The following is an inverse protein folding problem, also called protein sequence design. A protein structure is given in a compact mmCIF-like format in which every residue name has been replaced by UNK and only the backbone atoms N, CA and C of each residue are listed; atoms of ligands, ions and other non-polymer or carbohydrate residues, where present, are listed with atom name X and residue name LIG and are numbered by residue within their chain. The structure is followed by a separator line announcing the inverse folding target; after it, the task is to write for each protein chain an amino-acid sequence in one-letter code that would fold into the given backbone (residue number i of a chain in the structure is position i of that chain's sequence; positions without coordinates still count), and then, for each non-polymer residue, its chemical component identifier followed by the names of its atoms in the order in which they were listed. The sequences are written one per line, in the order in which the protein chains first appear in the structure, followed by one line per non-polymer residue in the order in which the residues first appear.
data_IF_197210326840
#
_entry.id   IF_197210326840
#
_cell.length_a   1.000
_cell.length_b   1.000
_cell.length_c   1.000
_cell.angle_alpha   90.00
_cell.angle_beta   90.00
_cell.angle_gamma   90.00
#
_symmetry.space_group_name_H-M   'P 1'
#
loop_
_entity.id
_entity.type
_entity.pdbx_description
1 polymer ?
#
# COMPACT_ATOMS: atom_id res chain seq x y z
N UNK A 1 -4.28 13.24 -13.23
CA UNK A 1 -3.04 11.94 -12.66
C UNK A 1 -3.01 10.99 -11.29
N UNK A 2 -3.70 11.85 -9.77
CA UNK A 2 -3.88 10.54 -9.06
C UNK A 2 -4.36 9.45 -9.32
N UNK A 3 -5.39 9.34 -9.43
CA UNK A 3 -6.24 8.32 -9.80
C UNK A 3 -5.77 7.19 -10.98
N UNK A 4 -4.67 7.89 -11.52
CA UNK A 4 -3.45 6.91 -12.48
C UNK A 4 -2.29 6.61 -12.28
N UNK A 5 -1.92 6.84 -10.53
CA UNK A 5 -0.81 6.28 -10.44
C UNK A 5 -0.79 5.05 -10.48
N UNK A 6 -1.66 4.38 -9.69
CA UNK A 6 -1.35 2.89 -9.36
C UNK A 6 -1.10 2.03 -11.02
N UNK A 7 -2.20 2.74 -11.88
CA UNK A 7 -1.33 2.21 -13.17
C UNK A 7 0.14 2.46 -14.03
N UNK A 8 0.00 3.45 -13.82
CA UNK A 8 1.80 4.30 -13.88
C UNK A 8 2.52 3.17 -13.21
N UNK A 9 2.38 3.32 -12.14
CA UNK A 9 3.24 2.51 -10.99
C UNK A 9 2.86 0.89 -11.33
N UNK A 10 2.19 0.30 -12.07
CA UNK A 10 2.26 -1.04 -12.04
C UNK A 10 3.10 -1.49 -13.23
N UNK A 11 3.59 -0.24 -13.98
CA UNK A 11 5.33 -0.54 -14.80
C UNK A 11 6.37 -0.87 -14.05
N UNK A 12 6.49 -0.96 -12.58
CA UNK A 12 7.25 -0.85 -11.58
C UNK A 12 7.37 -2.33 -11.12
N UNK A 13 5.95 -3.07 -11.86
CA UNK A 13 6.02 -4.54 -11.15
C UNK A 13 7.18 -5.73 -12.00
N UNK A 14 7.99 -5.50 -13.32
CA UNK A 14 8.69 -5.96 -14.26
C UNK A 14 9.82 -6.46 -13.32
N UNK A 15 9.92 -7.77 -12.59
CA UNK A 15 11.22 -8.46 -12.37
C UNK A 15 12.48 -8.43 -13.32
N UNK A 16 12.50 -7.90 -14.49
CA UNK A 16 13.53 -7.86 -15.22
C UNK A 16 13.65 -5.84 -15.52
N UNK A 17 13.15 -5.17 -15.27
CA UNK A 17 13.59 -3.54 -15.16
C UNK A 17 15.00 -3.32 -14.88
N UNK A 18 15.63 -3.96 -14.42
CA UNK A 18 17.41 -3.69 -14.23
C UNK A 18 17.02 -2.36 -12.95
N UNK A 19 16.22 -1.94 -12.06
CA UNK A 19 15.91 -0.50 -11.30
C UNK A 19 16.14 -1.54 -9.75
N UNK A 20 17.42 -0.83 -9.46
CA UNK A 20 17.72 -1.37 -7.95
C UNK A 20 17.09 0.01 -7.12
N UNK A 21 16.46 -0.16 -5.87
CA UNK A 21 16.46 0.46 -4.93
C UNK A 21 17.05 0.08 -3.50
N UNK A 22 17.71 0.90 -2.49
CA UNK A 22 17.57 1.18 -1.12
C UNK A 22 16.07 1.03 -0.32
N UNK A 23 15.81 0.11 -0.04
CA UNK A 23 14.96 0.07 1.03
C UNK A 23 15.01 -0.21 2.39
N UNK A 24 16.01 0.49 2.80
CA UNK A 24 16.97 0.50 4.35
C UNK A 24 15.76 1.51 4.75
N UNK A 25 15.52 1.26 6.17
CA UNK A 25 14.98 2.46 6.93
C UNK A 25 15.79 3.97 6.80
N UNK A 26 17.37 3.63 6.43
CA UNK A 26 17.87 4.59 6.45
C UNK A 26 17.70 5.97 5.07
N UNK A 27 17.04 5.09 3.67
CA UNK A 27 16.64 5.81 3.00
C UNK A 27 15.37 5.70 2.27
N UNK A 28 14.72 5.11 3.22
CA UNK A 28 12.89 5.02 2.83
C UNK A 28 12.14 4.53 3.97
N UNK A 29 11.35 5.93 4.00
CA UNK A 29 10.07 5.97 5.00
C UNK A 29 10.11 7.05 5.49
N UNK A 30 9.32 7.07 6.82
CA UNK A 30 9.27 8.57 8.22
C UNK A 30 8.67 9.78 7.12
N UNK A 31 7.62 9.58 6.65
CA UNK A 31 6.38 10.73 6.21
C UNK A 31 6.11 11.32 6.97
N UNK A 32 6.69 12.81 7.32
CA UNK A 32 6.53 14.00 8.32
C UNK A 32 4.91 14.25 8.24
N UNK A 33 4.23 14.37 7.25
CA UNK A 33 2.80 14.78 7.51
C UNK A 33 2.17 14.61 5.91
N UNK A 34 0.83 14.47 6.16
CA UNK A 34 0.03 14.26 4.67
C UNK A 34 -0.79 15.60 4.83
N UNK A 35 -1.31 16.14 3.28
CA UNK A 35 -1.57 17.26 3.24
C UNK A 35 -2.94 16.94 3.92
N UNK A 36 -4.08 18.48 4.17
CA UNK A 36 -5.36 18.34 4.50
C UNK A 36 -6.35 18.99 3.86
N UNK A 37 -6.06 19.26 2.35
CA UNK A 37 -6.35 20.06 1.55
C UNK A 37 -6.72 19.00 0.28
N UNK A 38 -7.84 18.92 -0.24
CA UNK A 38 -8.15 17.67 -1.29
C UNK A 38 -7.24 17.90 -2.50
N UNK A 39 -7.03 19.19 -3.04
CA UNK A 39 -6.28 19.87 -3.86
C UNK A 39 -5.02 19.57 -3.83
N UNK A 40 -4.16 19.02 -3.06
CA UNK A 40 -2.76 18.95 -2.88
C UNK A 40 -2.33 17.56 -2.52
N UNK A 41 -3.58 16.29 -2.76
CA UNK A 41 -3.76 14.94 -3.11
C UNK A 41 -2.92 14.67 -3.99
N UNK A 42 -3.22 14.80 -4.98
CA UNK A 42 -2.76 14.67 -6.20
C UNK A 42 -1.06 15.14 -6.53
N UNK A 43 -0.73 15.66 -5.71
CA UNK A 43 1.25 15.92 -5.72
C UNK A 43 1.69 15.23 -4.55
N UNK A 44 1.08 14.19 -3.59
CA UNK A 44 1.56 14.21 -2.63
C UNK A 44 2.75 12.84 -3.15
N UNK A 45 2.35 11.85 -3.73
CA UNK A 45 3.05 10.50 -4.07
C UNK A 45 3.55 11.13 -5.90
N UNK A 46 4.91 10.83 -5.87
CA UNK A 46 5.51 10.59 -7.27
C UNK A 46 4.55 9.70 -8.19
N UNK A 47 3.95 11.15 -9.40
CA UNK A 47 3.24 10.05 -10.26
C UNK A 47 4.11 9.33 -11.26
N UNK A 48 5.32 9.61 -11.43
CA UNK A 48 5.87 8.45 -12.08
C UNK A 48 7.06 7.54 -11.94
N UNK A 49 7.94 7.69 -10.41
CA UNK A 49 8.59 7.14 -9.80
C UNK A 49 8.55 6.38 -8.65
N UNK A 50 7.37 6.05 -8.54
CA UNK A 50 6.66 5.68 -7.15
C UNK A 50 7.48 6.44 -5.92
N UNK A 51 6.87 5.96 -4.94
CA UNK A 51 7.11 6.34 -3.10
C UNK A 51 6.45 7.80 -2.89
N UNK A 52 6.47 7.90 -1.64
CA UNK A 52 6.15 9.07 -1.02
C UNK A 52 7.50 9.59 -1.03
N UNK A 53 6.51 10.91 -0.31
CA UNK A 53 7.87 12.34 0.25
C UNK A 53 8.92 12.03 1.79
N UNK A 54 8.55 10.92 1.98
CA UNK A 54 9.44 10.41 3.02
C UNK A 54 10.98 10.13 2.65
N UNK A 55 11.87 10.27 3.80
CA UNK A 55 13.25 10.37 3.66
C UNK A 55 14.05 9.46 4.72
N UNK A 56 12.91 8.33 4.90
CA UNK A 56 13.71 7.28 6.12
C UNK A 56 14.37 7.93 7.43
N UNK A 57 15.06 7.48 8.17
CA UNK A 57 16.04 7.37 8.99
C UNK A 57 17.74 7.23 9.26
N UNK A 58 18.29 7.86 9.14
CA UNK A 58 19.96 8.26 9.07
C UNK A 58 20.56 6.96 10.23
N UNK A 59 20.14 7.01 11.18
CA UNK A 59 20.83 6.09 12.50
C UNK A 59 19.71 5.75 13.45
N UNK A 60 19.57 4.36 13.72
CA UNK A 60 19.30 3.42 14.25
C UNK A 60 19.43 4.23 15.59
N UNK A 61 18.27 5.25 16.38
CA UNK A 61 18.28 5.78 18.04
C UNK A 61 18.83 4.42 18.79
N UNK A 62 18.56 3.12 18.92
CA UNK A 62 18.93 2.06 19.77
C UNK A 62 20.14 1.68 19.96
N UNK A 63 20.67 1.26 18.70
CA UNK A 63 22.27 1.43 18.30
C UNK A 63 23.42 2.29 18.14
N UNK A 64 22.64 3.61 18.30
CA UNK A 64 23.87 4.70 17.43
C UNK A 64 24.28 4.67 16.69
N UNK A 65 23.95 3.82 15.80
CA UNK A 65 24.55 2.90 14.50
C UNK A 65 23.81 3.67 13.17
N UNK A 66 24.25 3.93 12.10
CA UNK A 66 23.48 4.22 10.64
C UNK A 66 22.63 3.11 10.05
N UNK A 67 21.74 2.44 9.60
CA UNK A 67 20.82 1.84 9.63
C UNK A 67 22.13 1.17 8.18
N UNK A 68 22.02 -0.21 8.08
CA UNK A 68 22.63 -0.71 6.65
C UNK A 68 21.81 -0.44 5.72
N UNK A 69 22.73 -0.46 4.37
CA UNK A 69 21.61 -0.08 3.07
C UNK A 69 21.16 -1.51 2.47
N UNK A 70 20.03 -1.52 2.12
CA UNK A 70 19.18 -2.52 1.56
C UNK A 70 18.66 -2.73 0.16
N UNK A 71 19.94 -3.06 -0.46
CA UNK A 71 19.57 -2.77 -1.73
C UNK A 71 19.01 -4.15 -2.78
N UNK A 72 17.60 -4.00 -3.38
CA UNK A 72 16.99 -4.59 -3.91
C UNK A 72 16.79 -4.48 -5.16
N UNK A 73 16.21 -5.59 -5.79
CA UNK A 73 15.14 -5.24 -7.67
C UNK A 73 14.12 -4.17 -7.27
N UNK A 74 13.86 -3.40 -7.87
CA UNK A 74 12.69 -2.77 -7.68
C UNK A 74 11.61 -3.64 -8.01
N UNK A 75 10.87 -4.58 -8.88
CA UNK A 75 9.88 -5.27 -9.35
C UNK A 75 9.60 -6.39 -8.51
N UNK A 76 10.62 -6.84 -7.49
CA UNK A 76 10.85 -7.28 -6.46
C UNK A 76 10.46 -6.97 -5.34
N UNK A 77 10.66 -5.83 -5.12
CA UNK A 77 10.16 -4.93 -3.56
C UNK A 77 8.64 -4.67 -4.10
N UNK A 78 8.25 -4.03 -5.23
CA UNK A 78 7.23 -3.32 -5.34
C UNK A 78 6.06 -4.38 -5.06
N UNK A 79 6.36 -6.14 -6.21
CA UNK A 79 5.27 -7.24 -5.87
C UNK A 79 5.17 -7.65 -4.30
N UNK A 80 6.64 -7.66 -3.88
CA UNK A 80 6.67 -8.12 -2.35
C UNK A 80 5.65 -7.09 -1.53
N UNK A 81 5.60 -5.94 -1.56
CA UNK A 81 5.05 -4.96 -0.94
C UNK A 81 3.15 -5.18 -0.99
N UNK A 82 3.10 -5.43 -2.31
CA UNK A 82 1.51 -5.16 -3.03
C UNK A 82 0.47 -6.54 -2.56
N UNK A 83 1.75 -7.59 -2.23
CA UNK A 83 1.35 -9.35 -1.74
C UNK A 83 0.90 -9.36 0.02
N UNK A 84 1.94 -8.51 0.59
CA UNK A 84 2.49 -8.60 1.92
C UNK A 84 0.82 -8.29 2.15
N UNK A 85 0.89 -6.76 2.28
CA UNK A 85 -0.32 -6.00 2.81
C UNK A 85 -1.59 -6.61 2.07
N UNK A 86 -1.88 -7.48 1.00
CA UNK A 86 -2.49 -7.84 0.49
C UNK A 86 -4.09 -8.41 1.02
N UNK A 87 -3.83 -8.54 2.01
CA UNK A 87 -4.68 -9.60 3.25
C UNK A 87 -5.58 -9.97 2.50
N UNK A 88 -5.32 -10.98 1.32
CA UNK A 88 -6.18 -11.98 0.73
C UNK A 88 -7.19 -13.07 2.05
N UNK A 89 -8.09 -13.85 1.53
CA UNK A 89 -8.81 -14.24 1.92
C UNK A 89 -8.61 -15.46 2.64
N UNK A 90 -7.73 -16.03 2.93
CA UNK A 90 -6.55 -17.13 3.35
C UNK A 90 -5.50 -16.82 3.97
N UNK A 91 -5.58 -15.53 4.57
CA UNK A 91 -4.45 -14.29 5.57
C UNK A 91 -5.65 -13.87 6.66
N UNK A 92 -4.89 -13.23 7.36
CA UNK A 92 -5.40 -12.53 8.34
C UNK A 92 -6.04 -11.10 7.71
N UNK A 93 -7.02 -10.86 7.38
CA UNK A 93 -7.66 -9.19 7.23
C UNK A 93 -6.72 -8.15 8.18
N UNK A 94 -6.57 -7.14 7.52
CA UNK A 94 -5.94 -6.02 7.43
C UNK A 94 -5.41 -5.60 8.89
N UNK A 95 -6.76 -5.44 10.04
CA UNK A 95 -6.77 -5.44 11.32
C UNK A 95 -5.89 -6.38 11.94
N UNK A 96 -6.32 -7.98 11.28
CA UNK A 96 -5.80 -8.94 11.59
C UNK A 96 -4.48 -8.81 11.84
N UNK A 97 -3.94 -8.49 10.63
CA UNK A 97 -2.38 -8.39 10.15
C UNK A 97 -1.94 -7.45 10.99
N UNK A 98 -2.01 -6.87 11.53
CA UNK A 98 -1.58 -5.81 13.08
C UNK A 98 -1.73 -6.20 14.17
N UNK A 99 -2.29 -7.61 14.49
CA UNK A 99 -1.94 -8.50 15.26
C UNK A 99 -1.24 -9.30 15.17
N UNK A 100 -0.44 -9.52 14.20
CA UNK A 100 0.55 -10.51 13.95
C UNK A 100 1.45 -9.80 14.47
N UNK A 101 1.49 -8.25 13.98
CA UNK A 101 2.89 -7.35 13.89
C UNK A 101 3.23 -7.10 15.41
N UNK A 102 1.84 -6.88 16.28
CA UNK A 102 1.76 -6.43 17.96
C UNK A 102 2.67 -7.94 18.14
N UNK A 103 2.09 -9.29 17.71
CA UNK A 103 2.62 -10.56 18.63
C UNK A 103 4.36 -10.29 17.87
N UNK A 104 5.10 -9.95 17.01
CA UNK A 104 6.30 -9.98 16.67
C UNK A 104 6.83 -8.90 17.44
N UNK A 105 6.43 -7.62 17.72
CA UNK A 105 7.07 -6.83 19.00
C UNK A 105 6.91 -7.66 20.20
N UNK A 106 5.67 -8.28 20.23
CA UNK A 106 5.26 -8.85 21.94
C UNK A 106 7.00 -9.96 21.99
N UNK A 107 7.42 -10.67 21.17
CA UNK A 107 8.51 -11.84 20.99
C UNK A 107 9.71 -11.58 21.20
N UNK A 108 9.94 -9.65 20.29
CA UNK A 108 11.25 -9.44 20.48
C UNK A 108 11.72 -9.58 22.13
N UNK A 109 12.80 -9.78 22.18
CA UNK A 109 14.07 -9.45 23.52
C UNK A 109 13.74 -8.16 24.02
N UNK A 110 14.42 -7.06 23.33
CA UNK A 110 14.51 -5.96 23.38
C UNK A 110 13.28 -5.30 24.38
N UNK A 111 12.34 -5.81 23.63
CA UNK A 111 10.84 -4.87 24.28
C UNK A 111 10.53 -4.92 25.88
N UNK A 112 10.78 -3.45 26.55
CA UNK A 112 10.31 -3.40 27.65
C UNK A 112 8.72 -3.35 28.11
N UNK A 113 8.32 -4.24 28.57
CA UNK A 113 6.86 -3.85 28.68
C UNK A 113 6.31 -3.28 29.71
N UNK A 114 6.07 -2.09 29.74
CA UNK A 114 5.86 -1.11 30.80
C UNK A 114 4.98 -0.01 30.04
N UNK A 115 4.03 -0.32 30.18
CA UNK A 115 2.51 0.40 29.50
C UNK A 115 3.01 1.83 29.37
N UNK A 116 2.92 2.41 27.66
CA UNK A 116 3.36 3.57 27.58
C UNK A 116 4.79 4.28 27.68
N UNK A 117 5.56 3.38 28.11
CA UNK A 117 7.26 3.08 28.31
C UNK A 117 7.63 3.49 29.77
N UNK A 118 6.11 3.63 30.37
CA UNK A 118 6.60 4.25 32.24
C UNK A 118 6.31 3.38 33.12
N UNK A 119 6.14 3.31 34.27
CA UNK A 119 5.98 3.01 35.30
C UNK A 119 6.63 1.58 35.81
N UNK A 120 6.13 0.50 36.67
CA UNK A 120 6.53 -0.85 36.96
C UNK A 120 6.70 -1.58 35.27
N UNK A 121 7.49 -2.75 35.63
CA UNK A 121 7.20 -3.79 34.48
C UNK A 121 6.11 -4.34 34.73
N UNK A 122 5.62 -4.60 33.40
CA UNK A 122 4.28 -5.21 33.47
C UNK A 122 4.24 -6.94 33.48
N UNK A 123 3.80 -7.60 34.30
CA UNK A 123 3.41 -9.67 33.78
C UNK A 123 3.19 -9.82 32.39
N UNK A 124 3.66 -10.52 31.49
CA UNK A 124 3.28 -10.79 30.51
C UNK A 124 1.53 -10.88 30.12
N UNK A 125 0.73 -11.63 31.02
CA UNK A 125 -0.34 -11.84 30.68
C UNK A 125 -1.35 -10.47 30.76
N UNK A 126 -1.02 -9.01 31.87
CA UNK A 126 -1.09 -8.26 32.31
C UNK A 126 -1.14 -7.15 30.49
N UNK A 127 0.50 -7.66 30.03
CA UNK A 127 0.48 -6.76 28.66
C UNK A 127 0.19 -7.38 28.00
N UNK A 128 -0.42 -8.52 27.42
CA UNK A 128 -0.83 -8.95 26.84
C UNK A 128 -2.18 -8.73 26.39
N UNK A 129 -3.25 -8.89 27.90
CA UNK A 129 -4.54 -8.26 27.80
C UNK A 129 -4.66 -6.56 27.19
N UNK A 130 -3.86 -5.97 27.71
CA UNK A 130 -4.06 -3.95 27.81
C UNK A 130 -3.56 -3.90 26.15
N UNK A 131 -2.79 -4.75 25.70
CA UNK A 131 -2.30 -4.51 24.51
C UNK A 131 -3.19 -4.76 23.38
N UNK A 132 -3.64 -6.50 23.15
CA UNK A 132 -4.94 -6.70 23.04
C UNK A 132 -6.10 -5.68 23.06
N UNK A 133 -6.77 -5.77 24.42
CA UNK A 133 -7.67 -4.61 24.36
C UNK A 133 -7.46 -3.33 23.67
N UNK A 134 -6.61 -2.69 23.65
CA UNK A 134 -6.14 -1.68 22.99
C UNK A 134 -5.93 -1.26 21.10
N UNK A 135 -5.44 -2.49 21.09
CA UNK A 135 -5.50 -2.49 19.67
C UNK A 135 -6.89 -2.96 18.97
N UNK A 136 -7.16 -4.09 19.57
CA UNK A 136 -8.66 -4.45 19.09
C UNK A 136 -9.71 -3.19 19.47
N UNK A 137 -9.64 -2.40 20.10
CA UNK A 137 -10.65 -1.24 20.38
C UNK A 137 -10.71 -0.42 19.27
N UNK A 138 -9.63 -0.26 19.19
CA UNK A 138 -8.95 1.22 17.69
C UNK A 138 -9.03 0.02 16.42
N UNK A 139 -9.04 -1.00 16.90
CA UNK A 139 -9.08 -1.69 15.24
C UNK A 139 -10.80 -1.52 14.45
N UNK A 140 -11.70 -1.71 15.97
CA UNK A 140 -13.01 -1.38 15.56
C UNK A 140 -13.67 -0.20 15.31
N UNK A 141 -13.28 0.32 16.19
CA UNK A 141 -13.58 2.30 15.52
C UNK A 141 -13.28 2.64 14.37
N UNK A 142 -11.88 2.17 13.93
CA UNK A 142 -11.03 2.15 12.62
C UNK A 142 -12.14 1.35 11.65
N UNK A 143 -12.47 0.47 11.46
CA UNK A 143 -13.85 -0.63 10.90
C UNK A 143 -15.11 0.47 10.85
N UNK A 144 -15.42 0.76 11.73
CA UNK A 144 -16.64 1.70 12.03
C UNK A 144 -16.33 2.92 11.30
N UNK A 145 -15.61 3.97 11.43
CA UNK A 145 -15.02 4.61 10.22
C UNK A 145 -15.04 4.53 9.04
N UNK A 146 -14.14 3.82 9.05
CA UNK A 146 -14.23 3.28 7.41
C UNK A 146 -15.48 2.56 6.21
N UNK A 147 -16.12 2.05 7.20
CA UNK A 147 -16.88 1.07 6.80
C UNK A 147 -18.43 2.17 6.45
N UNK A 148 -18.65 3.11 7.63
CA UNK A 148 -19.30 4.02 7.93
C UNK A 148 -19.53 4.94 6.27
N UNK A 149 -17.85 5.50 6.31
CA UNK A 149 -18.04 6.15 4.92
C UNK A 149 -18.03 5.82 3.75
N UNK A 150 -17.09 4.21 3.62
CA UNK A 150 -17.35 3.65 2.33
C UNK A 150 -19.17 2.96 2.31
N UNK A 151 -20.02 3.30 2.81
CA UNK A 151 -21.28 2.65 2.71
C UNK A 151 -22.53 4.36 2.89
N UNK A 152 -21.60 5.56 3.09
CA UNK A 152 -22.38 6.21 2.52
C UNK A 152 -21.73 7.21 1.15
N UNK A 153 -20.43 7.00 0.83
CA UNK A 153 -20.27 7.60 -0.35
C UNK A 153 -20.26 6.48 -1.71
N UNK A 154 -20.18 5.32 -1.92
CA UNK A 154 -20.45 4.06 -2.41
C UNK A 154 -19.50 4.38 -3.86
N UNK A 155 -17.64 4.99 -3.50
CA UNK A 155 -16.97 5.85 -4.30
C UNK A 155 -16.48 4.54 -5.17
N UNK A 156 -16.73 4.78 -6.80
CA UNK A 156 -15.79 3.43 -7.72
C UNK A 156 -14.48 3.19 -7.24
N UNK A 157 -13.64 2.35 -7.60
CA UNK A 157 -12.85 1.71 -8.34
C UNK A 157 -12.04 2.35 -9.09
N UNK A 158 -10.99 2.04 -8.89
CA UNK A 158 -10.21 2.33 -10.02
C UNK A 158 -10.19 1.76 -11.56
N UNK A 159 -9.96 0.17 -11.31
CA UNK A 159 -9.98 -0.37 -12.50
C UNK A 159 -11.39 0.00 -13.28
N UNK A 160 -13.02 0.46 -12.83
CA UNK A 160 -14.14 0.54 -13.29
C UNK A 160 -14.15 2.23 -13.86
N UNK A 161 -13.05 3.24 -12.98
CA UNK A 161 -13.03 4.02 -13.54
C UNK A 161 -12.19 4.45 -14.75
N UNK A 162 -10.79 3.48 -14.60
CA UNK A 162 -9.81 3.69 -15.70
C UNK A 162 -10.08 3.24 -16.80
N UNK A 163 -11.19 2.28 -16.92
CA UNK A 163 -11.89 1.33 -18.49
C UNK A 163 -12.69 2.15 -18.94
N UNK A 164 -13.20 2.72 -17.58
CA UNK A 164 -14.86 3.85 -18.19
C UNK A 164 -14.40 5.06 -19.02
N UNK A 165 -13.47 5.80 -18.84
CA UNK A 165 -12.68 6.85 -19.07
C UNK A 165 -12.04 6.84 -20.48
N UNK A 166 -11.28 5.70 -20.32
CA UNK A 166 -10.23 4.99 -21.75
C UNK A 166 -11.29 4.34 -22.78
N UNK A 167 -12.47 3.97 -22.79
CA UNK A 167 -13.47 3.44 -23.76
C UNK A 167 -14.19 4.81 -23.98
N UNK A 168 -13.99 6.17 -23.16
CA UNK A 168 -14.37 7.62 -24.00
C UNK A 168 -13.47 7.92 -24.44
N UNK A 169 -12.01 7.74 -24.71
CA UNK A 169 -11.11 7.86 -25.21
C UNK A 169 -9.66 8.81 -24.46
N UNK A 170 -8.89 9.75 -25.42
CA UNK A 170 -8.23 10.68 -24.85
C UNK A 170 -8.41 11.89 -24.19
N UNK A 171 -8.22 12.94 -23.39
CA UNK A 171 -8.55 14.23 -22.72
C UNK A 171 -7.22 15.15 -22.75
N UNK A 172 -6.29 15.02 -23.16
CA UNK A 172 -5.56 15.67 -23.82
C UNK A 172 -5.02 17.16 -24.77
N UNK A 173 -5.84 16.32 -25.90
CA UNK A 173 -5.57 16.91 -26.88
C UNK A 173 -7.04 17.02 -27.69
N UNK A 174 -7.51 18.11 -27.99
CA UNK A 174 -8.68 18.15 -28.61
C UNK A 174 -8.75 18.25 -30.13
N UNK A 175 -7.44 18.50 -30.90
CA UNK A 175 -6.99 17.85 -32.33
C UNK A 175 -6.09 16.76 -32.60
N UNK A 176 -6.46 15.63 -31.34
CA UNK A 176 -5.72 14.38 -31.99
C UNK A 176 -7.29 13.23 -32.10
N UNK A 177 -6.78 12.37 -32.43
CA UNK A 177 -8.46 11.14 -32.76
C UNK A 177 -8.62 10.93 -31.40
N UNK A 178 -9.86 10.55 -31.29
CA UNK A 178 -10.37 9.68 -30.02
C UNK A 178 -10.44 10.47 -29.36
N UNK A 179 -10.69 11.99 -28.92
CA UNK A 179 -10.76 12.79 -28.06
C UNK A 179 -12.04 13.22 -27.00
N UNK A 180 -11.95 13.17 -26.02
CA UNK A 180 -13.25 13.44 -25.14
C UNK A 180 -12.88 14.01 -24.04
N UNK A 181 -13.21 15.36 -23.55
CA UNK A 181 -13.63 16.37 -22.10
C UNK A 181 -13.81 14.93 -21.33
N UNK A 182 -14.72 13.71 -21.39
CA UNK A 182 -14.23 12.54 -20.03
C UNK A 182 -13.14 11.60 -20.48
N UNK A 183 -12.51 11.80 -21.48
CA UNK A 183 -11.74 10.65 -21.50
C UNK A 183 -10.26 10.76 -20.65
N UNK A 184 -9.47 9.78 -20.68
CA UNK A 184 -8.52 9.64 -19.53
C UNK A 184 -6.83 10.27 -20.56
N UNK A 185 -6.17 11.27 -19.30
CA UNK A 185 -5.08 11.90 -20.21
C UNK A 185 -4.01 11.18 -20.25
N UNK A 186 -3.33 11.50 -21.86
CA UNK A 186 -2.37 11.07 -22.28
C UNK A 186 -1.47 11.15 -21.46
N UNK A 187 -0.40 10.23 -21.46
CA UNK A 187 1.12 10.76 -20.68
C UNK A 187 2.34 9.79 -21.22
N UNK A 188 3.20 10.37 -22.12
CA UNK A 188 4.30 9.56 -22.71
C UNK A 188 4.87 8.81 -22.45
N UNK A 189 4.98 7.62 -22.81
CA UNK A 189 5.09 6.28 -22.08
C UNK A 189 4.45 5.33 -21.54
N UNK A 190 3.49 5.84 -21.31
CA UNK A 190 2.60 5.16 -19.74
C UNK A 190 0.89 5.42 -20.56
N UNK A 191 0.78 6.15 -21.01
CA UNK A 191 -0.64 6.25 -21.57
C UNK A 191 -0.57 6.57 -22.26
N UNK A 192 -0.81 6.17 -24.16
CA UNK A 192 -0.82 6.62 -25.33
C UNK A 192 -2.06 6.14 -26.34
N UNK A 193 -2.24 6.58 -27.73
CA UNK A 193 -3.19 6.12 -28.69
C UNK A 193 -2.36 4.94 -28.99
N UNK A 194 -3.33 3.67 -29.64
CA UNK A 194 -3.09 2.64 -30.58
C UNK A 194 -2.63 3.19 -31.94
N UNK A 195 -0.98 3.30 -32.39
CA UNK A 195 -1.07 4.05 -33.72
C UNK A 195 -0.74 2.89 -35.21
N UNK A 196 -0.91 3.43 -36.27
CA UNK A 196 -1.17 2.48 -37.16
C UNK A 196 0.20 1.88 -37.42
N UNK A 197 0.66 0.57 -37.15
CA UNK A 197 1.81 -0.22 -37.67
C UNK A 197 1.86 -0.72 -35.97
N UNK A 198 1.28 -0.06 -35.31
CA UNK A 198 1.57 -0.66 -33.42
C UNK A 198 1.30 -1.85 -33.30
N UNK A 199 1.56 -3.22 -33.22
CA UNK A 199 1.73 -4.65 -32.34
C UNK A 199 0.17 -4.62 -32.08
N UNK A 200 -0.55 -3.73 -31.33
CA UNK A 200 -1.83 -3.75 -30.88
C UNK A 200 -2.83 -3.19 -31.41
N UNK A 201 -2.34 -2.70 -33.09
CA UNK A 201 -3.33 -2.03 -34.10
C UNK A 201 -4.50 -2.88 -34.09
N UNK A 202 -4.34 -4.53 -34.24
CA UNK A 202 -4.88 -5.40 -34.64
C UNK A 202 -4.98 -5.84 -36.60
N UNK A 203 -5.39 -6.86 -36.98
CA UNK A 203 -5.29 -7.26 -38.17
C UNK A 203 -6.07 -6.51 -39.20
N UNK A 204 -7.12 -5.78 -38.75
CA UNK A 204 -7.61 -4.79 -39.60
C UNK A 204 -8.22 -3.65 -38.92
N UNK A 205 -7.29 -2.92 -38.51
CA UNK A 205 -7.03 -1.64 -37.50
C UNK A 205 -7.77 -1.60 -36.50
N UNK A 206 -8.80 -2.75 -35.90
CA UNK A 206 -9.84 -2.82 -34.93
C UNK A 206 -9.06 -1.83 -33.97
N UNK A 207 -8.42 -1.60 -33.44
CA UNK A 207 -7.81 -1.14 -32.04
C UNK A 207 -7.25 0.42 -32.56
N UNK A 208 -7.53 0.71 -33.61
CA UNK A 208 -6.49 2.17 -34.08
C UNK A 208 -6.78 3.78 -33.38
N UNK A 209 -5.88 4.21 -32.87
CA UNK A 209 -6.98 5.20 -32.02
C UNK A 209 -7.53 4.94 -30.53
N UNK A 210 -7.81 3.20 -30.28
CA UNK A 210 -7.84 2.86 -28.82
C UNK A 210 -6.71 3.17 -27.83
N UNK A 211 -7.08 3.77 -26.44
CA UNK A 211 -5.85 3.78 -25.23
C UNK A 211 -5.56 2.39 -25.22
N UNK A 212 -3.67 2.79 -25.16
CA UNK A 212 -2.85 1.73 -24.94
C UNK A 212 -2.46 2.08 -23.33
N UNK A 213 -1.80 1.04 -22.45
CA UNK A 213 -1.38 1.33 -21.41
C UNK A 213 -0.11 0.39 -21.20
N UNK A 214 1.10 0.98 -20.87
CA UNK A 214 2.61 0.38 -20.64
C UNK A 214 2.16 0.38 -19.09
N UNK A 215 2.07 -0.89 -18.55
CA UNK A 215 1.80 -1.70 -17.18
C UNK A 215 2.28 -3.30 -17.08
N UNK A 216 1.71 -3.76 -16.17
CA UNK A 216 1.74 -4.96 -16.05
C UNK A 216 0.50 -5.70 -16.89
N UNK A 217 1.14 -6.78 -17.71
CA UNK A 217 0.21 -7.21 -18.33
C UNK A 217 -1.21 -7.50 -18.00
N UNK A 218 -1.45 -8.52 -16.54
CA UNK A 218 -2.57 -8.76 -16.40
C UNK A 218 -2.72 -10.23 -15.93
N UNK A 219 -3.86 -10.70 -15.40
CA UNK A 219 -3.88 -12.44 -15.19
C UNK A 219 -4.14 -13.27 -16.53
N UNK A 220 -4.33 -12.69 -17.52
CA UNK A 220 -4.30 -13.55 -19.16
C UNK A 220 -3.01 -14.16 -19.37
N UNK A 221 -2.22 -12.84 -19.04
CA UNK A 221 -0.92 -13.74 -19.16
C UNK A 221 0.06 -14.54 -18.15
N UNK A 222 -0.70 -15.32 -17.23
CA UNK A 222 -0.43 -16.09 -16.02
C UNK A 222 -1.52 -17.17 -15.90
N UNK A 223 -0.13 -18.96 -16.53
CA UNK A 223 -1.23 -19.57 -16.63
C UNK A 223 -1.35 -20.71 -15.57
N UNK A 224 0.09 -20.32 -14.98
CA UNK A 224 0.26 -21.12 -13.72
C UNK A 224 1.16 -20.16 -12.69
N UNK A 225 0.75 -18.95 -11.85
CA UNK A 225 1.53 -18.40 -10.88
C UNK A 225 2.50 -18.96 -10.17
N UNK A 226 3.21 -20.61 -10.19
CA UNK A 226 4.39 -20.59 -9.77
C UNK A 226 5.35 -21.39 -10.46
N UNK A 227 5.59 -20.22 -11.61
CA UNK A 227 6.22 -20.41 -12.41
C UNK A 227 6.19 -19.39 -13.67
N UNK A 228 5.05 -18.57 -14.14
CA UNK A 228 4.95 -17.78 -15.28
C UNK A 228 4.75 -16.36 -14.47
N UNK A 229 5.18 -15.14 -14.84
CA UNK A 229 5.71 -13.87 -14.56
C UNK A 229 4.27 -13.38 -15.86
N UNK A 230 3.28 -12.35 -15.16
CA UNK A 230 2.32 -11.73 -16.52
C UNK A 230 3.87 -10.76 -16.76
N UNK A 231 4.79 -10.22 -16.86
CA UNK A 231 5.35 -8.81 -17.10
C UNK A 231 5.32 -7.59 -17.41
N UNK A 232 5.89 -6.72 -17.91
CA UNK A 232 4.97 -5.52 -17.91
C UNK A 232 5.52 -4.71 -19.65
N UNK A 233 4.26 -4.69 -20.37
CA UNK A 233 4.16 -4.20 -21.98
C UNK A 233 3.14 -3.31 -22.00
N UNK A 234 2.90 -3.09 -23.46
CA UNK A 234 1.47 -2.56 -23.69
C UNK A 234 0.87 -3.63 -24.28
N UNK A 235 -0.32 -3.01 -23.47
CA UNK A 235 -1.72 -3.79 -23.25
C UNK A 235 -2.83 -2.56 -23.95
N UNK A 236 -4.18 -2.59 -24.32
CA UNK A 236 -4.99 -2.55 -24.70
C UNK A 236 -5.77 -2.16 -23.28
N UNK A 237 -6.20 -0.54 -23.02
CA UNK A 237 -6.54 -0.18 -22.06
C UNK A 237 -8.06 -0.83 -21.21
N UNK A 238 -8.78 -1.65 -22.07
CA UNK A 238 -10.02 -2.11 -21.95
C UNK A 238 -9.79 -3.41 -20.90
N UNK A 239 -8.29 -4.02 -21.37
CA UNK A 239 -7.73 -5.54 -20.71
C UNK A 239 -6.86 -4.95 -19.34
N UNK A 240 -6.93 -3.78 -18.68
CA UNK A 240 -6.17 -3.58 -17.75
C UNK A 240 -6.64 -4.32 -16.58
N UNK A 241 -5.72 -4.75 -15.70
CA UNK A 241 -6.24 -5.01 -14.41
C UNK A 241 -5.24 -4.46 -13.26
N UNK A 242 -5.59 -4.46 -12.09
CA UNK A 242 -5.01 -3.86 -10.89
C UNK A 242 -4.39 -5.32 -10.44
N UNK A 243 -3.24 -5.31 -10.15
CA UNK A 243 -1.69 -6.26 -9.36
C UNK A 243 -2.72 -7.44 -8.50
N UNK A 244 -3.48 -8.08 -9.05
CA UNK A 244 -4.28 -9.14 -7.87
C UNK A 244 -4.60 -10.59 -8.40
N UNK A 245 -4.64 -11.29 -7.68
CA UNK A 245 -5.71 -12.70 -8.41
C UNK A 245 -6.49 -12.41 -8.88
N UNK A 246 -7.18 -13.12 -10.20
CA UNK A 246 -8.39 -13.06 -10.83
C UNK A 246 -9.65 -13.16 -10.05
N UNK A 247 -9.34 -14.30 -8.58
CA UNK A 247 -10.33 -14.96 -7.90
C UNK A 247 -10.34 -14.12 -6.54
N UNK A 248 -9.80 -12.83 -6.53
CA UNK A 248 -9.76 -11.83 -5.60
C UNK A 248 -9.33 -10.24 -6.42
N UNK A 249 -10.45 -10.16 -7.37
CA UNK A 249 -10.50 -8.72 -8.03
C UNK A 249 -11.27 -7.97 -6.87
N UNK A 250 -10.06 -6.55 -7.35
CA UNK A 250 -10.95 -5.76 -6.50
C UNK A 250 -12.08 -5.69 -5.32
N UNK A 251 -11.60 -5.55 -4.02
CA UNK A 251 -12.60 -6.22 -2.95
C UNK A 251 -13.83 -5.17 -3.28
N UNK A 252 -14.87 -6.03 -2.82
CA UNK A 252 -16.12 -5.95 -3.31
C UNK A 252 -16.57 -5.11 -2.53
N UNK A 253 -16.43 -3.75 -2.15
CA UNK A 253 -16.79 -2.98 -1.36
C UNK A 253 -16.27 -1.54 -1.94
N UNK A 254 -16.97 -0.32 -1.74
CA UNK A 254 -16.32 1.22 -2.09
C UNK A 254 -14.68 0.94 -1.90
N UNK A 255 -14.28 2.23 -2.57
CA UNK A 255 -12.92 2.37 -2.52
C UNK A 255 -12.80 3.32 -1.89
N UNK A 256 -13.43 4.47 -1.74
CA UNK A 256 -13.18 5.92 -0.32
C UNK A 256 -14.09 5.31 1.15
N UNK A 257 -12.94 5.24 2.36
CA UNK A 257 -11.38 5.64 1.95
C UNK A 257 -10.49 4.38 2.21
N UNK A 258 -9.71 4.37 2.24
CA UNK A 258 -8.40 3.09 2.21
C UNK A 258 -8.86 2.68 4.00
N UNK A 259 -9.35 1.16 3.81
CA UNK A 259 -9.48 0.73 5.04
C UNK A 259 -8.15 0.21 5.95
N UNK A 260 -7.31 -0.33 4.72
CA UNK A 260 -5.71 -0.86 5.09
C UNK A 260 -4.96 0.59 5.87
N UNK A 261 -5.29 1.75 5.15
CA UNK A 261 -4.30 2.72 5.51
C UNK A 261 -5.41 3.60 6.70
N UNK A 262 -6.54 3.38 6.81
CA UNK A 262 -7.17 3.53 8.39
C UNK A 262 -6.89 2.41 9.36
N UNK A 263 -6.73 1.46 9.38
CA UNK A 263 -6.40 0.32 10.28
C UNK A 263 -4.99 0.56 10.80
N UNK A 264 -4.27 0.88 9.39
CA UNK A 264 -2.55 0.50 9.77
C UNK A 264 -2.37 2.00 10.79
N UNK A 265 -2.43 3.10 10.26
CA UNK A 265 -2.29 4.50 10.89
C UNK A 265 -2.91 4.17 12.25
N UNK A 266 -4.02 3.57 12.58
CA UNK A 266 -4.42 3.74 14.28
C UNK A 266 -3.77 2.30 14.75
N UNK A 267 -3.43 1.49 14.78
CA UNK A 267 -2.29 0.53 15.15
C UNK A 267 -1.09 0.92 14.97
N UNK A 268 -0.64 1.76 14.19
CA UNK A 268 0.69 2.39 14.50
C UNK A 268 0.98 3.48 15.68
N UNK A 269 0.07 3.87 15.37
CA UNK A 269 -0.11 5.01 17.34
C UNK A 269 -0.83 4.17 18.03
N UNK A 270 -1.76 3.00 18.11
CA UNK A 270 -1.43 2.09 18.96
C UNK A 270 -0.03 1.77 19.74
N UNK A 271 0.56 0.86 18.80
CA UNK A 271 1.76 0.71 18.89
C UNK A 271 2.88 1.35 19.73
N UNK A 272 2.54 2.72 18.88
CA UNK A 272 3.63 3.81 19.83
C UNK A 272 3.09 4.62 21.17
N UNK A 273 1.77 4.53 21.19
CA UNK A 273 1.18 4.72 22.64
C UNK A 273 1.72 4.15 23.63
N UNK A 274 1.52 2.41 23.21
CA UNK A 274 1.40 1.17 23.80
C UNK A 274 3.32 1.31 24.81
N UNK A 275 3.88 1.38 24.01
CA UNK A 275 5.34 1.10 24.11
C UNK A 275 5.98 2.34 24.46
N UNK A 276 5.30 3.72 24.53
CA UNK A 276 6.10 4.74 24.42
C UNK A 276 7.02 5.07 23.68
N UNK A 277 7.40 4.22 22.46
CA UNK A 277 8.33 4.91 21.42
C UNK A 277 7.43 4.37 19.98
N UNK A 278 7.99 5.08 19.13
CA UNK A 278 7.48 5.12 17.68
C UNK A 278 8.40 4.09 16.87
N UNK A 279 9.79 3.68 17.91
CA UNK A 279 9.99 2.54 16.99
C UNK A 279 10.11 1.42 17.29
N UNK A 280 9.93 0.33 16.23
CA UNK A 280 9.93 -1.20 16.96
C UNK A 280 11.11 -1.35 17.92
N UNK A 281 10.74 -2.16 18.61
CA UNK A 281 12.26 -2.92 19.69
C UNK A 281 13.05 -2.97 18.84
N UNK A 282 14.62 -2.50 19.59
CA UNK A 282 15.53 -2.48 19.31
C UNK A 282 16.01 -1.33 17.68
N UNK A 283 15.14 -1.00 17.46
CA UNK A 283 15.05 0.13 16.43
C UNK A 283 15.22 -0.61 14.99
N UNK A 284 13.69 -2.05 15.18
CA UNK A 284 14.00 -2.81 13.87
C UNK A 284 13.01 -3.56 13.64
N UNK A 285 11.70 -3.49 12.91
CA UNK A 285 10.52 -4.50 12.71
C UNK A 285 11.53 -4.92 10.98
N UNK A 286 10.64 -6.37 10.63
CA UNK A 286 11.74 -7.17 9.98
C UNK A 286 10.42 -8.15 9.67
N UNK A 287 10.40 -8.44 7.73
CA UNK A 287 9.37 -9.38 7.18
C UNK A 287 10.66 -9.97 6.10
N UNK A 288 11.06 -11.43 6.17
CA UNK A 288 11.56 -12.11 5.17
C UNK A 288 10.23 -12.91 3.96
N UNK A 289 10.13 -12.02 2.61
CA UNK A 289 10.16 -12.88 1.46
C UNK A 289 10.57 -13.36 0.83
N UNK A 290 10.57 -14.94 1.19
CA UNK A 290 11.67 -15.94 0.35
C UNK A 290 11.23 -15.94 -1.18
N UNK A 291 13.00 -16.08 -1.41
CA UNK A 291 12.69 -16.18 -3.33
C UNK A 291 11.92 -16.83 -3.69
N UNK A 292 10.65 -16.89 -4.76
CA UNK A 292 9.89 -17.71 -5.46
C UNK A 292 9.01 -18.89 -4.21
N UNK A 293 8.98 -18.31 -3.31
CA UNK A 293 8.23 -18.63 -2.20
C UNK A 293 6.92 -17.93 -1.42
N UNK A 294 7.67 -16.54 -1.67
CA UNK A 294 6.89 -15.55 -0.93
C UNK A 294 5.10 -15.12 -2.06
N UNK A 295 5.30 -14.81 -3.32
CA UNK A 295 4.48 -14.15 -4.43
C UNK A 295 3.40 -15.56 -4.51
N UNK A 296 2.32 -15.17 -4.36
CA UNK A 296 0.88 -16.22 -5.10
C UNK A 296 0.28 -15.30 -6.48
N UNK A 297 0.52 -14.33 -6.61
CA UNK A 297 -0.57 -13.69 -8.03
C UNK A 297 0.73 -13.84 -9.03
N UNK A 298 2.01 -14.14 -9.02
CA UNK A 298 3.31 -14.66 -9.76
C UNK A 298 4.31 -15.14 -9.39
N UNK A 299 4.99 -15.62 -10.27
CA UNK A 299 6.17 -16.63 -10.14
C UNK A 299 7.32 -15.10 -9.30
N UNK A 300 7.56 -15.49 -8.02
CA UNK A 300 9.01 -14.76 -7.65
C UNK A 300 8.60 -14.69 -6.08
N UNK A 301 9.47 -13.72 -5.32
CA UNK A 301 10.62 -12.81 -6.14
C UNK A 301 11.79 -13.04 -6.53
N UNK A 302 12.42 -12.68 -7.51
CA UNK A 302 13.64 -13.47 -7.81
C UNK A 302 14.70 -13.51 -7.32
N UNK A 303 14.58 -13.25 -5.65
CA UNK A 303 15.56 -12.98 -4.47
C UNK A 303 15.03 -12.80 -3.37
N UNK A 304 15.81 -13.34 -2.86
CA UNK A 304 14.79 -13.51 -1.36
C UNK A 304 14.84 -11.74 -1.11
N UNK A 305 13.71 -11.08 -0.21
CA UNK A 305 13.59 -9.53 0.12
C UNK A 305 13.18 -9.41 1.69
N UNK A 306 14.04 -8.98 2.28
CA UNK A 306 13.99 -8.36 3.59
C UNK A 306 13.09 -6.99 3.59
N UNK A 307 11.97 -6.82 3.90
CA UNK A 307 10.98 -5.59 4.55
C UNK A 307 11.92 -5.20 5.47
N UNK A 308 11.93 -3.86 5.75
CA UNK A 308 12.56 -3.28 7.20
C UNK A 308 11.75 -1.78 7.33
N UNK A 309 11.39 -2.06 8.65
CA UNK A 309 11.03 -0.49 9.04
C UNK A 309 11.38 0.44 10.41
N UNK A 310 11.74 1.45 10.63
CA UNK A 310 12.46 1.53 12.12
C UNK A 310 11.44 1.83 13.21
N UNK A 311 10.00 2.59 12.69
CA UNK A 311 8.50 2.99 13.33
C UNK A 311 7.68 2.35 12.62
N UNK A 312 6.79 2.62 13.69
CA UNK A 312 5.11 1.81 13.42
C UNK A 312 4.38 2.39 12.42
N UNK A 313 4.86 3.52 11.82
CA UNK A 313 4.62 4.79 10.58
C UNK A 313 4.78 4.30 9.63
N UNK A 314 6.49 3.92 9.58
CA UNK A 314 7.10 3.42 8.32
C UNK A 314 6.07 2.13 8.05
N UNK A 315 5.92 1.20 8.49
CA UNK A 315 5.23 -0.22 8.42
C UNK A 315 3.59 0.53 7.92
N UNK A 316 3.01 1.73 8.61
CA UNK A 316 1.59 2.21 7.90
C UNK A 316 1.91 2.55 6.78
N UNK A 317 2.68 3.14 6.61
CA UNK A 317 3.15 4.36 4.95
C UNK A 317 3.45 3.28 4.23
N UNK A 318 4.31 2.39 4.16
CA UNK A 318 4.31 0.77 3.84
C UNK A 318 3.25 0.45 2.73
N UNK A 319 2.57 -0.12 4.36
CA UNK A 319 1.08 -0.61 4.11
C UNK A 319 0.23 0.26 2.79
N UNK A 320 -0.10 1.53 3.11
CA UNK A 320 -0.46 2.97 1.62
C UNK A 320 0.09 2.29 0.64
N UNK A 321 1.33 2.62 0.38
CA UNK A 321 2.11 2.59 -0.95
C UNK A 321 1.84 0.74 -1.71
N UNK A 322 1.36 -0.18 -0.66
CA UNK A 322 1.28 -1.17 -1.12
C UNK A 322 -0.19 -1.30 -2.11
N UNK A 323 -1.23 -0.09 -2.02
CA UNK A 323 -2.62 -0.29 -2.23
C UNK A 323 -2.46 0.29 -3.69
N UNK A 324 -1.61 1.33 -3.53
CA UNK A 324 -1.13 1.95 -4.42
C UNK A 324 -0.56 1.38 -6.10
N UNK A 325 0.57 0.77 -5.45
CA UNK A 325 0.91 -0.27 -6.67
C UNK A 325 0.39 -1.43 -6.91
N UNK A 326 -0.65 -2.26 -5.97
CA UNK A 326 -1.58 -2.70 -6.15
C UNK A 326 -2.49 -2.61 -6.68
N UNK A 327 -2.66 -1.14 -7.38
CA UNK A 327 -3.44 -0.85 -8.56
C UNK A 327 -4.59 -0.30 -8.14
N UNK A 328 -5.22 -0.17 -6.70
CA UNK A 328 -7.04 -0.63 -5.78
C UNK A 328 -7.13 0.54 -5.14
N UNK A 329 -6.53 1.50 -4.82
CA UNK A 329 -6.75 2.68 -4.20
C UNK A 329 -5.87 3.84 -4.43
N UNK A 330 -6.71 5.12 -5.06
CA UNK A 330 -5.86 6.35 -5.36
C UNK A 330 -5.74 6.94 -4.50
N UNK A 331 -4.77 8.22 -3.74
CA UNK A 331 -4.51 9.04 -2.97
C UNK A 331 -5.83 9.79 -2.38
N UNK A 332 -6.46 9.86 -3.18
CA UNK A 332 -8.05 10.43 -2.85
C UNK A 332 -8.62 9.51 -1.70
N UNK A 333 -8.20 8.21 -2.03
CA UNK A 333 -8.95 6.75 -0.82
C UNK A 333 -7.26 6.61 0.40
N UNK A 334 -6.53 7.10 0.02
CA UNK A 334 -5.49 7.19 0.96
C UNK A 334 -5.14 7.95 1.71
N UNK A 335 -5.24 9.09 1.75
CA UNK A 335 -4.79 10.55 2.37
C UNK A 335 -5.62 10.52 3.47
N UNK A 336 -6.74 10.27 3.50
CA UNK A 336 -7.89 10.52 4.62
C UNK A 336 -8.01 9.46 4.95
N UNK A 337 -7.75 8.24 5.03
CA UNK A 337 -7.43 7.28 5.85
C UNK A 337 -6.48 7.14 6.82
N UNK A 338 -5.26 7.68 6.50
CA UNK A 338 -4.18 7.77 7.45
C UNK A 338 -4.90 8.98 8.68
N UNK A 339 -5.41 10.30 8.19
CA UNK A 339 -6.06 11.08 8.58
C UNK A 339 -7.30 10.79 9.80
N UNK A 340 -8.19 9.61 9.03
CA UNK A 340 -9.12 9.25 9.99
C UNK A 340 -8.69 8.34 10.96
N UNK A 341 -7.26 7.49 10.44
CA UNK A 341 -6.57 6.06 11.68
C UNK A 341 -5.82 6.99 12.66
N UNK A 342 -5.71 8.38 12.70
CA UNK A 342 -4.88 9.10 13.72
C UNK A 342 -5.89 9.66 14.33
N UNK A 343 -7.37 10.46 13.99
CA UNK A 343 -7.89 10.72 14.61
C UNK A 343 -8.96 9.51 15.91
N UNK A 344 -9.20 8.87 14.92
CA UNK A 344 -9.58 7.18 15.90
C UNK A 344 -9.18 7.57 16.95
N UNK A 345 -8.17 7.09 17.24
CA UNK A 345 -6.77 6.25 18.17
C UNK A 345 -7.10 6.84 19.07
N UNK A 346 -6.64 8.56 18.91
CA UNK A 346 -6.83 9.19 20.46
C UNK A 346 -7.89 8.88 21.34
N UNK A 347 -9.39 9.13 20.58
CA UNK A 347 -9.89 8.36 21.75
C UNK A 347 -10.10 6.78 22.39
N UNK A 348 -9.81 6.29 21.43
CA UNK A 348 -10.21 4.67 21.35
C UNK A 348 -8.60 4.34 22.47
N UNK A 349 -7.86 4.84 22.73
CA UNK A 349 -6.74 4.45 23.52
C UNK A 349 -6.68 5.03 25.06
N UNK A 350 -7.72 6.44 24.74
CA UNK A 350 -8.00 7.04 26.28
C UNK A 350 -9.02 5.68 26.69
N UNK A 351 -9.84 5.80 25.97
CA UNK A 351 -10.79 4.93 26.50
C UNK A 351 -10.13 3.34 26.91
N UNK A 352 -9.42 3.31 25.99
CA UNK A 352 -8.44 1.81 26.77
C UNK A 352 -7.75 1.88 27.80
N UNK A 353 -7.13 2.60 28.62
CA UNK A 353 -6.32 2.83 29.09
C UNK A 353 -7.60 3.92 30.36
N UNK A 354 -8.21 4.23 30.02
CA UNK A 354 -9.65 4.57 31.51
C UNK A 354 -9.77 3.17 32.02
N UNK A 355 -10.39 1.76 31.44
CA UNK A 355 -10.63 1.00 31.71
C UNK A 355 -9.97 0.27 32.89
N UNK A 356 -8.26 0.24 32.86
CA UNK A 356 -6.73 -0.07 33.05
C UNK A 356 -6.60 0.66 34.66
N UNK A 357 -6.92 2.13 34.44
CA UNK A 357 -6.47 2.95 35.51
C UNK A 357 -8.47 2.78 36.81
N UNK A 358 -8.91 1.70 36.63
CA UNK A 358 -10.41 1.76 37.50
C UNK A 358 -11.02 3.06 37.42
N UNK A 359 -11.29 3.93 36.58
CA UNK A 359 -12.29 4.69 36.05
C UNK A 359 -13.14 4.42 34.90
N UNK A 360 -14.44 3.74 35.48
CA UNK A 360 -15.31 3.90 34.84
C UNK A 360 -16.67 4.89 35.11
#
# INVERSE_FOLDING_TARGET
MGLFNGLIWASHLDPSDNVMWDISPGSFGNVQSFPQIFADFRGFYDDLNGGDPGTGHIVNLNTGLPYASNIVPRGDFTRVLAEYWADGPTSETPAGHWFVILNEVNDQPELERKFKGQGPLLGKLEWDVKAYFALGGAMHDSAIAAWGLKGWYDYIRPISAIRAMADLGQSSDSGQANYSVGGIPLVPGFIELVGPGDPLVGVSNEHLNKIKLYTWRGPDYISNPNSDVADVDWILAENWWPYQRPTFVTPPFAGYVSGHSTFSRAAAEVLTSLTGDPFFPGGMGEFVARKNEFLVFEEGPSVDITLQWATYRDASDQTSLSRIWGGIHPPADDIPGHLIGEKVVVKAFALAESYFNGAQ
#
